data_IF_109976140693
#
_entry.id   IF_109976140693
#
_cell.length_a   1.000
_cell.length_b   1.000
_cell.length_c   1.000
_cell.angle_alpha   90.00
_cell.angle_beta   90.00
_cell.angle_gamma   90.00
#
_symmetry.space_group_name_H-M   'P 1'
#
loop_
_entity.id
_entity.type
_entity.pdbx_description
1 polymer ?
#
# COMPACT_ATOMS: atom_id res chain seq x y z
N UNK A 1 -11.08 -38.05 26.41
CA UNK A 1 -10.39 -37.43 26.94
C UNK A 1 -8.94 -37.42 26.01
N UNK A 2 -8.95 -36.35 25.13
CA UNK A 2 -7.40 -36.23 24.78
C UNK A 2 -6.78 -35.82 25.33
N UNK A 3 -5.13 -36.16 25.67
CA UNK A 3 -4.44 -36.29 26.33
C UNK A 3 -3.46 -34.58 25.95
N UNK A 4 -3.23 -33.99 26.72
CA UNK A 4 -2.74 -32.60 25.80
C UNK A 4 -1.28 -32.93 25.61
N UNK A 5 -0.46 -33.77 25.20
CA UNK A 5 0.35 -34.49 24.70
C UNK A 5 0.49 -34.29 23.35
N UNK A 6 -1.19 -34.86 23.09
CA UNK A 6 -0.74 -35.04 21.53
C UNK A 6 -1.35 -33.55 20.88
N UNK A 7 -1.83 -32.72 21.44
CA UNK A 7 -2.37 -31.39 20.98
C UNK A 7 -0.77 -30.53 20.65
N UNK A 8 0.43 -31.04 21.29
CA UNK A 8 1.49 -30.38 21.07
C UNK A 8 2.37 -30.96 20.30
N UNK A 9 2.46 -32.08 20.38
CA UNK A 9 3.29 -32.35 18.71
C UNK A 9 2.76 -32.86 17.78
N UNK A 10 1.17 -32.03 17.42
CA UNK A 10 1.28 -31.29 15.93
C UNK A 10 1.41 -30.63 15.19
N UNK A 11 1.92 -29.43 15.96
CA UNK A 11 2.41 -28.02 15.77
C UNK A 11 4.17 -27.79 15.93
N UNK A 12 4.68 -28.89 15.49
CA UNK A 12 6.12 -28.87 15.07
C UNK A 12 6.40 -27.78 13.65
N UNK A 13 6.42 -26.28 14.26
CA UNK A 13 6.90 -25.30 13.70
C UNK A 13 8.50 -25.90 13.05
N UNK A 14 8.86 -27.05 11.88
CA UNK A 14 10.03 -27.60 11.98
C UNK A 14 11.00 -26.05 11.92
N UNK A 15 11.58 -25.59 12.96
CA UNK A 15 12.82 -24.71 12.50
C UNK A 15 13.62 -25.10 11.69
N UNK A 16 13.83 -25.54 10.89
CA UNK A 16 15.31 -26.01 9.79
C UNK A 16 16.70 -25.23 10.57
N UNK A 17 17.15 -25.53 11.80
CA UNK A 17 18.30 -25.51 12.11
C UNK A 17 18.86 -24.75 10.88
N UNK A 18 19.37 -23.68 11.29
CA UNK A 18 20.32 -23.01 9.63
C UNK A 18 21.98 -23.99 10.19
N UNK A 19 22.09 -24.21 8.95
CA UNK A 19 23.63 -24.87 9.60
C UNK A 19 24.32 -23.95 9.31
N UNK A 20 25.33 -23.81 10.30
CA UNK A 20 26.38 -22.35 10.43
C UNK A 20 27.40 -22.77 9.44
N UNK A 21 27.31 -23.96 8.93
CA UNK A 21 28.93 -24.32 8.32
C UNK A 21 29.23 -23.89 7.06
N UNK A 22 28.08 -22.53 6.38
CA UNK A 22 28.24 -22.35 5.24
C UNK A 22 27.53 -21.27 4.76
N UNK A 23 28.47 -20.20 5.02
CA UNK A 23 27.61 -18.85 4.23
C UNK A 23 26.61 -18.56 3.23
N UNK A 24 25.66 -20.03 3.15
CA UNK A 24 24.88 -19.86 2.08
C UNK A 24 23.91 -19.55 2.59
N UNK A 25 23.54 -19.41 3.91
CA UNK A 25 22.27 -18.97 4.24
C UNK A 25 21.94 -17.68 4.00
N UNK A 26 22.89 -16.54 3.77
CA UNK A 26 22.49 -15.36 3.08
C UNK A 26 22.60 -15.24 1.51
N UNK A 27 22.91 -16.58 1.03
CA UNK A 27 22.46 -16.53 -0.56
C UNK A 27 21.04 -17.28 -1.02
N UNK A 28 20.90 -18.34 0.25
CA UNK A 28 19.28 -18.63 -0.02
C UNK A 28 18.48 -17.94 -0.07
N UNK A 29 18.31 -17.11 1.05
CA UNK A 29 17.45 -15.88 1.33
C UNK A 29 17.37 -14.82 0.31
N UNK A 30 18.08 -14.67 -0.62
CA UNK A 30 18.29 -13.81 -1.81
C UNK A 30 18.30 -14.45 -3.04
N UNK A 31 17.54 -15.67 -2.98
CA UNK A 31 17.41 -16.46 -4.44
C UNK A 31 15.77 -16.48 -4.61
N UNK A 32 15.86 -15.67 -5.78
CA UNK A 32 14.70 -16.19 -6.47
C UNK A 32 13.60 -16.83 -6.35
N UNK A 33 14.33 -18.23 -5.73
CA UNK A 33 13.41 -19.28 -5.73
C UNK A 33 12.89 -20.10 -4.49
N UNK A 34 13.05 -18.82 -3.55
CA UNK A 34 12.33 -18.96 -2.32
C UNK A 34 11.12 -18.38 -2.38
N UNK A 35 9.80 -19.61 -1.66
CA UNK A 35 8.57 -19.27 -1.62
C UNK A 35 8.50 -17.41 -0.99
N UNK A 36 7.13 -16.84 -1.21
CA UNK A 36 7.04 -15.58 -0.07
C UNK A 36 6.49 -16.75 1.56
N UNK A 37 7.08 -15.72 2.23
CA UNK A 37 6.62 -16.08 3.75
C UNK A 37 5.32 -15.25 4.27
N UNK A 38 4.60 -15.81 4.93
CA UNK A 38 3.56 -14.88 5.55
C UNK A 38 2.91 -13.50 5.96
N UNK A 39 4.47 -13.17 6.51
CA UNK A 39 4.49 -11.91 6.49
C UNK A 39 4.58 -10.78 5.57
N UNK A 40 5.42 -11.15 4.80
CA UNK A 40 5.87 -10.34 3.13
C UNK A 40 4.42 -10.81 2.94
N UNK A 41 3.56 -12.00 2.70
CA UNK A 41 1.97 -11.91 1.88
C UNK A 41 1.36 -10.79 2.91
N UNK A 42 1.24 -11.11 3.82
CA UNK A 42 0.16 -10.17 4.91
C UNK A 42 0.55 -8.67 4.53
N UNK A 43 1.80 -8.05 4.63
CA UNK A 43 1.75 -6.71 4.35
C UNK A 43 1.69 -6.09 3.31
N UNK A 44 2.11 -7.32 1.90
CA UNK A 44 1.76 -7.08 0.57
C UNK A 44 0.04 -7.07 0.20
N UNK A 45 -0.52 -7.91 0.89
CA UNK A 45 -2.21 -7.50 1.41
C UNK A 45 -2.56 -6.56 1.26
N UNK A 46 -1.80 -6.13 2.35
CA UNK A 46 -2.65 -4.90 3.10
C UNK A 46 -2.74 -3.18 2.03
N UNK A 47 -1.44 -3.48 1.33
CA UNK A 47 -0.70 -2.45 0.39
C UNK A 47 -1.64 -2.57 -1.02
N UNK A 48 -2.03 -4.18 -1.71
CA UNK A 48 -3.22 -4.37 -2.43
C UNK A 48 -4.48 -3.89 -2.32
N UNK A 49 -5.12 -4.13 -0.92
CA UNK A 49 -6.25 -3.62 -0.44
C UNK A 49 -6.45 -2.12 -0.28
N UNK A 50 -5.05 -1.43 0.47
CA UNK A 50 -5.35 0.47 0.31
C UNK A 50 -5.46 0.50 -1.15
N UNK A 51 -4.43 0.38 -2.00
CA UNK A 51 -4.70 0.60 -3.39
C UNK A 51 -6.23 0.16 -4.04
N UNK A 52 -6.38 -0.93 -3.84
CA UNK A 52 -7.81 -0.89 -4.35
C UNK A 52 -9.17 0.09 -4.67
N UNK A 53 -8.82 0.47 -2.86
CA UNK A 53 -9.87 0.93 -2.33
C UNK A 53 -9.84 2.58 -3.16
N UNK A 54 -8.10 3.06 -3.24
CA UNK A 54 -7.95 4.06 -3.81
C UNK A 54 -8.40 4.01 -5.35
N UNK A 55 -7.97 3.05 -5.78
CA UNK A 55 -9.19 3.55 -7.00
C UNK A 55 -10.80 3.50 -7.05
N UNK A 56 -11.20 2.50 -6.72
CA UNK A 56 -12.59 2.35 -6.27
C UNK A 56 -12.88 4.16 -6.03
N UNK A 57 -12.68 4.92 -5.22
CA UNK A 57 -12.29 5.94 -4.81
C UNK A 57 -11.93 7.22 -5.86
N UNK A 58 -10.98 6.93 -6.27
CA UNK A 58 -10.83 8.21 -7.44
C UNK A 58 -11.64 7.58 -8.63
N UNK A 59 -12.35 6.72 -9.36
CA UNK A 59 -13.32 6.41 -10.25
C UNK A 59 -14.31 7.54 -9.68
N UNK A 60 -14.84 7.07 -8.09
CA UNK A 60 -16.35 7.87 -8.13
C UNK A 60 -15.97 9.52 -7.94
N UNK A 61 -15.30 9.81 -7.22
CA UNK A 61 -14.51 11.30 -7.66
C UNK A 61 -14.31 11.69 -8.18
N UNK A 62 -13.59 11.19 -9.49
CA UNK A 62 -13.07 11.68 -10.75
C UNK A 62 -14.57 12.38 -12.01
N UNK A 63 -15.60 11.43 -11.32
CA UNK A 63 -17.43 11.42 -11.91
C UNK A 63 -17.95 13.04 -12.10
N UNK A 64 -17.71 13.27 -10.17
CA UNK A 64 -18.61 14.29 -9.81
C UNK A 64 -17.69 15.42 -9.40
N UNK A 65 -16.37 15.42 -9.22
CA UNK A 65 -15.33 16.37 -8.88
C UNK A 65 -15.86 17.92 -9.84
N UNK A 66 -15.81 18.74 -9.74
CA UNK A 66 -16.30 20.01 -10.28
C UNK A 66 -14.62 21.02 -10.52
N UNK A 67 -13.68 20.90 -9.84
CA UNK A 67 -12.51 21.44 -9.92
C UNK A 67 -12.01 21.03 -10.60
N UNK A 68 -11.52 21.35 -11.97
CA UNK A 68 -10.12 20.52 -12.88
C UNK A 68 -8.99 20.34 -12.37
N UNK A 69 -8.43 21.20 -11.58
CA UNK A 69 -7.10 21.26 -11.14
C UNK A 69 -7.45 20.04 -9.92
N UNK A 70 -8.17 19.34 -9.05
CA UNK A 70 -8.56 18.12 -8.47
C UNK A 70 -8.75 17.07 -8.95
N UNK A 71 -9.86 17.07 -10.23
CA UNK A 71 -9.94 16.09 -11.21
C UNK A 71 -9.06 15.97 -11.99
N UNK A 72 -7.78 16.47 -12.34
CA UNK A 72 -7.07 16.17 -12.88
C UNK A 72 -5.81 14.72 -11.47
N UNK A 73 -5.62 15.59 -10.09
CA UNK A 73 -4.95 15.47 -9.29
C UNK A 73 -5.20 13.78 -8.99
N UNK A 74 -6.94 13.72 -9.03
CA UNK A 74 -7.52 12.06 -8.78
C UNK A 74 -7.41 11.16 -9.80
N UNK A 75 -7.12 11.73 -10.83
CA UNK A 75 -6.87 11.12 -12.13
C UNK A 75 -5.22 10.18 -12.25
N UNK A 76 -4.59 11.52 -11.74
CA UNK A 76 -3.37 11.01 -11.54
C UNK A 76 -3.40 9.94 -10.25
N UNK A 77 -4.09 10.13 -9.63
CA UNK A 77 -4.21 8.95 -8.21
C UNK A 77 -4.57 7.70 -8.72
N UNK A 78 -5.89 7.66 -9.44
CA UNK A 78 -6.25 6.43 -9.83
C UNK A 78 -5.22 5.66 -10.56
N UNK A 79 -4.36 6.30 -11.69
CA UNK A 79 -3.64 5.99 -12.42
C UNK A 79 -2.60 5.30 -11.89
N UNK A 80 -1.93 6.04 -10.33
CA UNK A 80 -0.74 5.60 -9.74
C UNK A 80 -1.53 4.21 -8.70
N UNK A 81 -2.44 4.66 -8.37
CA UNK A 81 -3.09 3.07 -7.12
C UNK A 81 -3.22 1.75 -8.10
N UNK A 82 -3.43 1.97 -9.45
CA UNK A 82 -3.74 1.35 -10.42
C UNK A 82 -2.50 0.06 -10.75
N UNK A 83 -1.56 1.38 -11.32
CA UNK A 83 -0.16 0.70 -11.34
C UNK A 83 0.31 -0.22 -10.39
N UNK A 84 0.27 0.43 -9.02
CA UNK A 84 0.46 -0.61 -7.28
C UNK A 84 -0.06 -1.46 -7.61
N UNK A 85 -1.31 -1.69 -7.84
CA UNK A 85 -2.67 -2.87 -7.77
C UNK A 85 -1.86 -3.91 -8.77
N UNK A 86 -1.44 -3.12 -9.68
CA UNK A 86 -0.89 -4.05 -11.13
C UNK A 86 0.57 -5.23 -10.79
N UNK A 87 1.75 -3.92 -10.19
CA UNK A 87 2.81 -4.44 -9.81
C UNK A 87 2.50 -5.63 -8.28
N UNK A 88 1.90 -5.28 -6.93
CA UNK A 88 1.89 -6.15 -6.53
C UNK A 88 0.91 -7.79 -6.78
N UNK A 89 0.65 -7.48 -7.55
CA UNK A 89 -0.69 -8.73 -8.47
C UNK A 89 0.56 -9.51 -8.66
N UNK A 90 1.20 -8.93 -9.86
CA UNK A 90 2.44 -9.47 -10.56
C UNK A 90 2.93 -10.61 -9.62
N UNK A 91 3.90 -9.69 -8.33
CA UNK A 91 4.38 -10.20 -7.50
C UNK A 91 3.52 -11.60 -6.77
N UNK A 92 2.05 -11.83 -6.41
CA UNK A 92 1.25 -12.84 -6.16
C UNK A 92 1.60 -13.49 -7.11
N UNK A 93 1.39 -13.84 -8.75
CA UNK A 93 1.07 -14.61 -9.58
C UNK A 93 2.40 -15.13 -9.75
N UNK A 94 3.47 -14.61 -9.70
CA UNK A 94 4.83 -15.06 -9.90
C UNK A 94 5.17 -16.03 -8.89
N UNK A 95 4.20 -16.16 -7.32
CA UNK A 95 4.75 -16.85 -6.77
C UNK A 95 3.64 -17.68 -6.06
N UNK A 96 2.77 -18.26 -7.38
CA UNK A 96 1.39 -19.20 -7.50
C UNK A 96 0.49 -18.65 -6.60
N UNK A 97 0.08 -17.44 -5.67
CA UNK A 97 -0.89 -16.85 -5.30
C UNK A 97 -1.63 -16.02 -5.79
N UNK A 98 -2.80 -16.56 -5.30
CA UNK A 98 -4.17 -15.77 -6.29
C UNK A 98 -3.90 -14.28 -5.32
N UNK A 99 -4.28 -13.21 -6.61
CA UNK A 99 -4.91 -11.76 -6.25
C UNK A 99 -6.14 -11.19 -6.13
N UNK A 100 -6.60 -10.54 -5.20
CA UNK A 100 -7.74 -9.84 -4.78
C UNK A 100 -8.59 -9.53 -6.22
N UNK A 101 -9.52 -9.46 -6.05
CA UNK A 101 -10.37 -8.47 -6.98
C UNK A 101 -10.49 -6.98 -6.79
N UNK A 102 -10.41 -5.90 -7.21
CA UNK A 102 -10.81 -4.66 -7.58
C UNK A 102 -11.77 -4.31 -7.24
N UNK A 103 -12.18 -3.47 -5.99
CA UNK A 103 -13.95 -2.88 -5.55
C UNK A 103 -14.41 -1.59 -7.10
N UNK A 104 -13.74 -1.59 -8.28
CA UNK A 104 -14.00 -0.80 -9.52
C UNK A 104 -15.87 -1.07 -9.79
N UNK A 105 -15.79 -2.37 -9.83
CA UNK A 105 -17.67 -2.42 -10.03
C UNK A 105 -18.21 -2.06 -9.36
N UNK A 106 -17.97 -1.80 -7.62
CA UNK A 106 -18.87 -1.27 -6.80
C UNK A 106 -19.20 -0.26 -6.63
N UNK A 107 -18.15 0.85 -7.45
CA UNK A 107 -18.71 2.15 -7.61
C UNK A 107 -19.89 2.66 -8.49
N UNK A 108 -20.96 3.16 -7.91
CA UNK A 108 -22.18 3.26 -8.21
C UNK A 108 -22.17 4.99 -8.64
N UNK A 109 -22.62 5.18 -10.36
CA UNK A 109 -22.37 6.60 -11.29
C UNK A 109 -24.04 7.33 -10.14
N UNK A 110 -23.12 8.40 -9.96
CA UNK A 110 -24.08 9.55 -9.43
C UNK A 110 -23.62 10.87 -10.50
N UNK A 111 -24.91 12.00 -9.99
CA UNK A 111 -25.43 12.76 -10.88
C UNK A 111 -24.16 14.48 -9.97
N UNK A 112 -24.61 13.91 -8.92
CA UNK A 112 -24.02 15.12 -7.85
C UNK A 112 -23.44 14.31 -6.56
N UNK A 113 -22.59 14.76 -6.18
CA UNK A 113 -21.41 14.44 -5.01
C UNK A 113 -22.38 14.91 -3.82
N UNK A 114 -22.19 14.16 -2.53
CA UNK A 114 -22.26 14.57 -1.18
C UNK A 114 -21.25 15.20 -0.66
N UNK A 115 -20.18 14.96 -1.38
CA UNK A 115 -18.98 15.39 -0.69
C UNK A 115 -18.46 16.47 -1.77
N UNK A 116 -17.77 18.07 -1.00
CA UNK A 116 -17.26 18.59 -1.74
C UNK A 116 -15.91 18.67 -2.42
N UNK A 117 -15.11 19.55 -3.48
CA UNK A 117 -13.93 18.94 -4.22
C UNK A 117 -12.90 19.32 -2.88
N UNK A 118 -12.71 19.86 -2.34
CA UNK A 118 -12.12 19.73 -0.65
C UNK A 118 -11.85 18.85 -0.06
N UNK A 119 -12.62 18.76 0.21
CA UNK A 119 -13.35 16.55 1.15
C UNK A 119 -12.46 15.33 0.08
N UNK A 120 -13.13 15.25 -0.89
CA UNK A 120 -12.55 14.35 -2.09
C UNK A 120 -10.92 14.39 -2.17
N UNK A 121 -10.12 15.94 -2.17
CA UNK A 121 -8.69 16.00 -2.16
C UNK A 121 -8.45 15.66 -1.01
N UNK A 122 -8.78 15.69 0.05
CA UNK A 122 -8.20 15.61 1.16
C UNK A 122 -8.17 14.02 1.44
N UNK A 123 -9.49 13.49 1.21
CA UNK A 123 -9.89 12.14 1.48
C UNK A 123 -8.50 11.21 0.79
N UNK A 124 -8.35 11.86 -0.91
CA UNK A 124 -7.33 11.02 -1.46
C UNK A 124 -5.64 11.51 -0.65
N UNK A 125 -5.69 12.62 -0.14
CA UNK A 125 -4.46 12.95 0.26
C UNK A 125 -3.82 12.04 1.76
N UNK A 126 -5.20 11.40 2.46
CA UNK A 126 -5.04 11.17 3.31
C UNK A 126 -5.02 9.44 2.96
N UNK A 127 -5.10 8.76 1.97
CA UNK A 127 -4.44 7.37 1.43
C UNK A 127 -3.31 7.65 1.79
N UNK A 128 -2.16 8.18 1.33
CA UNK A 128 -1.09 8.25 0.68
C UNK A 128 0.05 8.30 1.93
N UNK A 129 0.00 8.52 3.19
CA UNK A 129 0.64 8.15 4.37
C UNK A 129 0.27 6.75 4.81
N UNK A 130 -0.94 6.67 4.49
CA UNK A 130 -1.26 5.02 4.58
C UNK A 130 -0.79 4.17 4.01
N UNK A 131 -0.59 4.33 2.04
CA UNK A 131 0.07 3.40 1.18
C UNK A 131 1.63 3.74 1.60
N UNK A 132 2.41 4.70 1.98
CA UNK A 132 3.41 4.76 2.11
C UNK A 132 3.77 3.92 3.54
N UNK A 133 3.05 3.76 4.33
CA UNK A 133 3.28 3.23 5.69
C UNK A 133 2.80 1.35 5.37
N UNK A 134 2.17 1.21 4.59
CA UNK A 134 1.96 -0.40 3.85
C UNK A 134 3.31 -0.84 3.32
N UNK A 135 3.57 0.04 2.21
CA UNK A 135 4.38 -0.29 1.20
C UNK A 135 5.65 -0.32 2.47
N UNK A 136 6.01 0.32 3.30
CA UNK A 136 7.30 -0.01 4.16
C UNK A 136 7.33 -1.03 5.26
N UNK A 137 6.37 -1.09 5.22
CA UNK A 137 6.16 -2.56 6.06
C UNK A 137 6.31 -3.57 5.16
N UNK A 138 6.14 -3.49 3.92
CA UNK A 138 6.41 -4.51 3.15
C UNK A 138 7.71 -4.85 2.52
N UNK A 139 8.03 -3.29 2.50
CA UNK A 139 9.61 -3.91 2.21
C UNK A 139 10.38 -4.48 3.44
N UNK A 140 10.16 -3.73 4.87
CA UNK A 140 11.01 -4.36 5.92
C UNK A 140 10.50 -5.77 6.17
N UNK A 141 10.18 -6.87 5.90
CA UNK A 141 9.12 -7.62 6.13
C UNK A 141 10.16 -8.52 4.55
N UNK A 142 10.24 -8.29 3.60
CA UNK A 142 10.45 -8.67 2.26
C UNK A 142 12.89 -9.15 2.38
N UNK A 143 12.60 -9.96 2.27
CA UNK A 143 13.83 -10.49 1.85
C UNK A 143 14.77 -10.92 0.43
N UNK A 144 13.53 -11.07 -0.67
CA UNK A 144 14.33 -11.08 -2.09
C UNK A 144 13.74 -9.23 -2.86
N UNK A 145 15.63 -9.07 -3.33
CA UNK A 145 16.03 -7.93 -3.83
C UNK A 145 15.37 -7.11 -4.38
N UNK A 146 14.45 -7.84 -5.23
CA UNK A 146 13.76 -7.55 -6.60
C UNK A 146 12.07 -7.10 -6.03
N UNK A 147 11.82 -7.48 -5.20
CA UNK A 147 10.64 -7.34 -4.49
C UNK A 147 10.89 -5.92 -3.24
N UNK A 148 12.08 -5.81 -3.31
CA UNK A 148 12.27 -4.82 -2.17
C UNK A 148 12.53 -3.48 -3.36
N UNK A 149 13.40 -3.64 -4.35
CA UNK A 149 13.39 -2.73 -5.02
C UNK A 149 12.20 -2.16 -5.90
N UNK A 150 11.27 -3.15 -5.92
CA UNK A 150 10.00 -2.67 -6.62
C UNK A 150 9.61 -2.05 -5.57
N UNK A 151 9.15 -2.24 -4.70
CA UNK A 151 7.86 -1.80 -3.60
C UNK A 151 9.18 -0.35 -2.97
N UNK A 152 10.01 -0.50 -3.10
CA UNK A 152 10.87 1.14 -2.60
C UNK A 152 10.30 2.03 -4.27
N UNK A 153 10.42 1.69 -5.08
CA UNK A 153 9.85 2.31 -6.33
C UNK A 153 8.35 3.19 -6.48
N UNK A 154 7.83 2.15 -5.46
CA UNK A 154 6.29 2.40 -5.42
C UNK A 154 6.18 3.27 -4.36
N UNK A 155 6.70 3.07 -3.09
CA UNK A 155 6.90 4.34 -2.10
C UNK A 155 6.73 5.86 -3.01
N UNK A 156 8.97 5.49 -3.29
CA UNK A 156 8.72 7.36 -4.62
C UNK A 156 7.84 7.54 -4.90
N UNK A 157 6.91 6.78 -5.70
CA UNK A 157 5.87 7.00 -6.50
C UNK A 157 4.68 8.07 -5.88
N UNK A 158 4.28 7.46 -4.53
CA UNK A 158 3.90 7.96 -3.55
C UNK A 158 3.96 8.90 -3.00
N UNK A 159 5.41 9.22 -2.51
CA UNK A 159 5.87 10.70 -2.21
C UNK A 159 5.85 11.78 -3.44
N UNK A 160 6.25 11.50 -4.76
CA UNK A 160 6.18 12.51 -5.44
C UNK A 160 4.64 12.99 -5.58
N UNK A 161 3.99 11.78 -5.72
CA UNK A 161 2.21 12.37 -5.66
C UNK A 161 1.58 13.10 -4.44
N UNK A 162 2.00 12.83 -3.22
CA UNK A 162 1.34 13.18 -2.26
C UNK A 162 2.16 14.64 -2.05
N UNK A 163 3.63 14.85 -2.81
CA UNK A 163 4.26 16.70 -2.84
C UNK A 163 3.26 17.07 -3.86
N UNK A 164 2.83 16.76 -4.89
CA UNK A 164 1.36 17.13 -5.56
C UNK A 164 0.22 17.61 -5.61
N UNK A 165 0.11 16.53 -4.48
CA UNK A 165 -1.67 17.13 -3.86
C UNK A 165 -1.40 18.37 -2.86
N UNK A 166 -0.21 18.35 -2.46
CA UNK A 166 0.33 18.89 -0.90
C UNK A 166 -0.10 20.80 -1.70
N UNK A 167 0.71 20.11 -2.87
CA UNK A 167 0.78 22.07 -3.60
C UNK A 167 -0.43 22.38 -3.92
N UNK A 168 -1.62 21.57 -4.61
CA UNK A 168 -2.82 21.59 -4.83
C UNK A 168 -3.56 21.96 -3.81
N UNK A 169 -3.46 21.52 -2.44
CA UNK A 169 -4.08 22.19 -1.03
C UNK A 169 -3.80 23.60 -0.77
N UNK A 170 -2.71 23.45 -0.85
CA UNK A 170 -2.20 24.75 0.03
C UNK A 170 -2.49 26.01 -1.60
N UNK A 171 -2.47 26.14 -2.40
CA UNK A 171 -2.84 26.82 -3.89
C UNK A 171 -4.29 26.86 -3.67
N UNK A 172 -5.12 26.08 -3.42
CA UNK A 172 -6.74 26.24 -3.04
C UNK A 172 -6.94 26.52 -1.75
N UNK A 173 -6.01 26.84 -0.78
CA UNK A 173 -6.66 26.87 0.43
C UNK A 173 -7.36 26.12 1.14
N UNK A 174 -6.89 25.24 0.93
CA UNK A 174 -7.50 23.64 1.41
C UNK A 174 -6.78 23.07 2.60
N UNK A 175 -5.11 23.16 2.68
CA UNK A 175 -4.41 22.84 3.82
C UNK A 175 -5.14 23.41 4.70
N UNK A 176 -4.90 22.55 5.68
CA UNK A 176 -5.27 23.13 7.55
C UNK A 176 -4.07 22.90 8.49
N UNK A 177 -3.07 24.21 8.35
CA UNK A 177 -2.20 23.39 9.00
C UNK A 177 -2.05 23.31 10.88
N UNK A 178 -1.22 22.34 11.11
CA UNK A 178 -1.60 21.77 12.46
C UNK A 178 -0.64 23.01 13.18
N UNK A 179 -1.31 22.84 14.52
CA UNK A 179 -0.99 23.68 15.56
C UNK A 179 0.68 24.06 15.82
N UNK A 180 1.23 25.46 15.43
CA UNK A 180 2.78 25.34 15.86
C UNK A 180 2.46 25.61 16.99
N UNK A 181 3.46 25.06 17.76
CA UNK A 181 4.17 25.59 19.89
C UNK A 181 4.54 26.48 19.47
N UNK A 182 3.87 27.35 20.24
CA UNK A 182 4.81 28.54 20.57
C UNK A 182 5.79 28.62 21.86
N UNK A 183 6.92 27.79 21.81
CA UNK A 183 7.69 27.72 22.33
C UNK A 183 8.94 29.44 22.15
N UNK A 184 8.19 30.04 22.73
CA UNK A 184 8.74 31.56 23.30
C UNK A 184 9.74 31.04 24.12
N UNK A 185 11.07 30.73 24.29
CA UNK A 185 11.95 30.67 25.05
C UNK A 185 12.29 32.09 25.90
N UNK A 186 11.31 31.62 27.30
CA UNK A 186 12.15 33.02 28.14
C UNK A 186 13.37 33.17 28.88
#
# INVERSE_FOLDING_TARGET
>A
MLNDKDLLQNNSFSYKKADERDGKLFKVASTQQRPLNAVELANMFSSLQCNNVGVALCIGFSEVVEDMDTKKFILDGKKLAFYQSATLSDIYRENGIPTTTGLEAHVIKVKESPFSDKLMANLIMFLNPVSISNLQNAVVSSYKKDHIDSLKELIKMVEDYSEKGLKLLIRKNWFNEPPVSNWSHK
#
